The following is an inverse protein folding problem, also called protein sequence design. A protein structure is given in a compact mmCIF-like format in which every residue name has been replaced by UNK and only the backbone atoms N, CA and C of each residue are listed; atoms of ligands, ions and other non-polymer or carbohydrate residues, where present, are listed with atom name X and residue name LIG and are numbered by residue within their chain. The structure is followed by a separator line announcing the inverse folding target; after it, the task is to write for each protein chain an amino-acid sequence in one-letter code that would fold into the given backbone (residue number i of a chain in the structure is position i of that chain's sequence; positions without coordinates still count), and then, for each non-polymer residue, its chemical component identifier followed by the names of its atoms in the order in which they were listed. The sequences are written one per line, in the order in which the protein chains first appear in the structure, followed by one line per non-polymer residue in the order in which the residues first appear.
data_IF_793174635022
#
_entry.id   IF_793174635022
#
_cell.length_a   1.000
_cell.length_b   1.000
_cell.length_c   1.000
_cell.angle_alpha   90.00
_cell.angle_beta   90.00
_cell.angle_gamma   90.00
#
_symmetry.space_group_name_H-M   'P 1'
#
loop_
_entity.id
_entity.type
_entity.pdbx_description
1 polymer ?
#
# COMPACT_ATOMS: atom_id res chain seq x y z
N UNK A 1 33.83 -20.41 -35.58
CA UNK A 1 32.76 -19.52 -36.01
C UNK A 1 31.62 -19.56 -34.69
N UNK A 2 31.59 -18.60 -34.07
CA UNK A 2 30.69 -17.90 -32.71
C UNK A 2 30.16 -17.03 -33.39
N UNK A 3 28.97 -16.94 -32.87
CA UNK A 3 27.90 -15.92 -33.41
C UNK A 3 27.77 -15.03 -32.19
N UNK A 4 28.03 -13.38 -32.00
CA UNK A 4 27.60 -12.71 -30.94
C UNK A 4 26.34 -12.21 -31.17
N UNK A 5 25.61 -12.59 -29.71
CA UNK A 5 24.68 -12.14 -29.62
C UNK A 5 24.67 -10.21 -29.28
N UNK A 6 24.09 -9.59 -29.63
CA UNK A 6 24.08 -8.40 -30.03
C UNK A 6 23.12 -7.96 -28.72
N UNK A 7 22.97 -7.22 -27.79
CA UNK A 7 21.48 -6.84 -26.61
C UNK A 7 21.07 -6.42 -27.36
N UNK A 8 19.52 -6.42 -27.23
CA UNK A 8 18.71 -5.28 -28.04
C UNK A 8 18.14 -4.53 -27.37
N UNK A 9 17.71 -3.24 -27.57
CA UNK A 9 17.67 -1.95 -26.96
C UNK A 9 16.79 -1.92 -25.65
N UNK A 10 17.16 -1.12 -24.61
CA UNK A 10 16.57 -0.82 -23.52
C UNK A 10 15.29 -0.53 -23.71
N UNK A 11 14.33 -1.23 -23.61
CA UNK A 11 13.05 -0.47 -23.38
C UNK A 11 12.58 0.33 -22.06
N UNK A 12 13.28 1.85 -22.57
CA UNK A 12 12.48 3.18 -21.61
C UNK A 12 11.18 2.79 -21.42
N UNK A 13 11.01 3.37 -20.48
CA UNK A 13 9.09 3.81 -19.60
C UNK A 13 8.82 1.93 -19.74
N UNK A 14 9.27 1.71 -17.83
CA UNK A 14 7.96 0.83 -16.96
C UNK A 14 7.86 1.88 -15.91
N UNK A 15 6.25 1.83 -15.57
CA UNK A 15 6.18 3.13 -14.64
C UNK A 15 7.01 2.52 -13.38
N UNK A 16 7.27 3.30 -12.82
CA UNK A 16 8.42 3.28 -11.46
C UNK A 16 7.66 2.44 -10.55
N UNK A 17 6.42 2.35 -10.49
CA UNK A 17 5.27 1.82 -8.97
C UNK A 17 5.34 0.09 -9.15
N UNK A 18 5.78 -0.10 -10.51
CA UNK A 18 5.45 -1.60 -10.90
C UNK A 18 6.37 -2.32 -10.52
N UNK A 19 7.68 -1.93 -10.43
CA UNK A 19 8.92 -3.06 -10.15
C UNK A 19 9.93 -2.88 -8.87
N UNK A 20 9.13 -2.43 -7.64
CA UNK A 20 9.59 -2.92 -6.06
C UNK A 20 9.09 -3.66 -5.44
N UNK A 21 7.64 -4.10 -5.83
CA UNK A 21 6.61 -4.41 -4.99
C UNK A 21 7.01 -5.96 -5.55
N UNK A 22 7.78 -6.19 -7.00
CA UNK A 22 7.36 -8.10 -7.00
C UNK A 22 9.12 -8.49 -6.87
N UNK A 23 10.33 -8.21 -6.50
CA UNK A 23 10.98 -8.82 -6.11
C UNK A 23 11.70 -9.31 -4.48
N UNK A 24 11.05 -8.23 -4.10
CA UNK A 24 10.46 -8.70 -1.93
C UNK A 24 9.29 -9.37 -1.89
N UNK A 25 8.07 -9.11 -2.88
CA UNK A 25 7.28 -10.38 -2.29
C UNK A 25 7.17 -11.57 -2.62
N UNK A 26 8.20 -12.35 -3.55
CA UNK A 26 7.94 -13.59 -3.88
C UNK A 26 8.89 -14.79 -2.95
N UNK A 27 9.70 -14.37 -2.81
CA UNK A 27 10.85 -14.82 -1.80
C UNK A 27 10.24 -15.11 -0.26
N UNK A 28 9.81 -13.99 0.55
CA UNK A 28 8.75 -13.72 1.38
C UNK A 28 8.19 -14.39 1.64
N UNK A 29 7.30 -14.25 0.67
CA UNK A 29 5.65 -14.97 1.22
C UNK A 29 5.71 -16.86 1.55
N UNK A 30 6.68 -17.65 1.40
CA UNK A 30 7.10 -18.85 1.53
C UNK A 30 6.99 -19.10 3.08
N UNK A 31 7.84 -18.61 3.88
CA UNK A 31 8.16 -18.84 5.38
C UNK A 31 7.16 -18.02 6.64
N UNK A 32 6.81 -16.64 5.86
CA UNK A 32 5.63 -16.09 6.90
C UNK A 32 3.99 -16.81 7.08
N UNK A 33 4.08 -17.47 8.21
CA UNK A 33 3.19 -18.46 7.97
C UNK A 33 1.73 -16.92 8.39
N UNK A 34 0.89 -17.24 8.08
CA UNK A 34 -0.71 -16.27 8.20
C UNK A 34 -1.09 -15.78 9.29
N UNK A 35 -0.27 -14.37 9.01
CA UNK A 35 -0.73 -13.40 10.20
C UNK A 35 -2.09 -13.08 10.06
N UNK A 36 -3.32 -13.83 10.45
CA UNK A 36 -4.35 -13.09 10.56
C UNK A 36 -4.61 -12.31 11.44
N UNK A 37 -5.46 -10.43 10.74
CA UNK A 37 -5.30 -9.85 11.97
C UNK A 37 -6.27 -10.23 12.99
N UNK A 38 -6.09 -9.62 14.22
CA UNK A 38 -6.92 -10.11 15.52
C UNK A 38 -8.18 -9.75 15.43
N UNK A 39 -8.38 -8.51 14.22
CA UNK A 39 -10.20 -8.26 14.63
C UNK A 39 -10.43 -8.33 12.77
N UNK A 40 -11.82 -8.93 12.64
CA UNK A 40 -12.76 -9.21 11.51
C UNK A 40 -12.09 -8.05 10.51
N UNK A 41 -11.97 -8.14 9.21
CA UNK A 41 -11.81 -7.24 8.54
C UNK A 41 -13.13 -6.98 7.81
N UNK A 42 -13.58 -6.10 7.56
CA UNK A 42 -15.03 -5.91 6.92
C UNK A 42 -15.04 -5.62 5.60
N UNK A 43 -16.03 -6.26 4.95
CA UNK A 43 -16.20 -6.24 3.27
C UNK A 43 -16.97 -4.51 3.28
N UNK A 44 -17.40 -4.04 2.11
CA UNK A 44 -18.34 -3.33 1.23
C UNK A 44 -19.45 -2.56 2.34
N UNK A 45 -20.71 -4.48 2.09
CA UNK A 45 -21.48 -4.56 2.44
C UNK A 45 -21.72 -4.60 4.28
N UNK A 46 -20.54 -4.49 4.71
CA UNK A 46 -21.02 -4.25 6.52
C UNK A 46 -20.48 -3.21 7.19
N UNK A 47 -20.22 -2.56 6.44
CA UNK A 47 -19.73 -0.86 6.87
C UNK A 47 -20.96 -0.25 6.69
N UNK A 48 -20.79 0.98 7.52
CA UNK A 48 -21.41 2.29 7.81
C UNK A 48 -21.12 3.11 6.20
N UNK A 49 -22.71 3.89 5.96
CA UNK A 49 -22.92 4.25 4.55
C UNK A 49 -21.28 5.16 3.84
N UNK A 50 -20.90 5.98 5.42
CA UNK A 50 -19.81 7.00 5.17
C UNK A 50 -18.58 6.22 5.02
N UNK A 51 -18.22 4.80 5.52
CA UNK A 51 -16.89 4.18 5.10
C UNK A 51 -17.16 3.43 3.81
N UNK A 52 -18.13 2.83 3.37
CA UNK A 52 -18.39 2.58 2.20
C UNK A 52 -18.19 3.68 0.59
N UNK A 53 -18.74 5.16 1.41
CA UNK A 53 -18.07 6.22 0.32
C UNK A 53 -16.28 6.26 0.22
N UNK A 54 -15.73 5.85 1.49
CA UNK A 54 -14.65 6.26 1.84
C UNK A 54 -13.93 5.07 0.56
N UNK A 55 -14.19 3.78 0.90
CA UNK A 55 -14.29 2.56 0.46
C UNK A 55 -14.00 2.79 -1.21
N UNK A 56 -14.87 3.39 -1.90
CA UNK A 56 -15.24 3.12 -3.25
C UNK A 56 -14.43 4.41 -3.39
N UNK A 57 -13.73 5.66 -2.67
CA UNK A 57 -12.91 6.55 -3.11
C UNK A 57 -11.29 5.84 -3.15
N UNK A 58 -11.26 5.03 -2.16
CA UNK A 58 -10.30 4.40 -2.09
C UNK A 58 -9.48 3.48 -3.58
N UNK A 59 -10.78 2.88 -3.20
CA UNK A 59 -10.52 1.62 -4.80
C UNK A 59 -10.45 2.62 -5.93
N UNK A 60 -10.70 3.82 -6.04
CA UNK A 60 -11.09 4.58 -7.41
C UNK A 60 -9.60 4.74 -7.92
N UNK A 61 -8.93 5.12 -6.00
CA UNK A 61 -7.77 6.18 -6.88
C UNK A 61 -6.42 4.93 -6.39
N UNK A 62 -6.80 3.91 -5.59
CA UNK A 62 -5.44 2.59 -5.65
C UNK A 62 -5.71 1.45 -5.93
N UNK A 63 -6.87 0.81 -6.81
CA UNK A 63 -7.45 -0.03 -7.15
C UNK A 63 -7.78 -0.85 -5.76
N UNK A 64 -7.62 -0.72 -4.90
CA UNK A 64 -7.97 -1.63 -3.49
C UNK A 64 -8.20 -0.90 -2.20
N UNK A 65 -8.61 -1.09 -1.67
CA UNK A 65 -8.84 -0.79 -0.10
C UNK A 65 -7.71 -1.48 1.20
N UNK A 66 -7.16 -0.26 1.17
CA UNK A 66 -5.73 -0.89 2.63
C UNK A 66 -6.51 -2.04 3.74
N UNK A 67 -5.87 -2.94 4.21
CA UNK A 67 -6.40 -3.38 4.69
C UNK A 67 -6.53 -2.98 6.26
N UNK A 68 -5.71 -2.03 6.75
CA UNK A 68 -6.18 -0.79 7.97
C UNK A 68 -7.50 -0.83 7.74
N UNK A 69 -7.84 0.11 6.81
CA UNK A 69 -9.02 0.74 6.70
C UNK A 69 -10.46 -0.31 6.94
N UNK A 70 -10.41 -1.76 6.46
CA UNK A 70 -11.06 -2.60 6.51
C UNK A 70 -11.00 -2.84 8.44
N UNK A 71 -10.20 -2.29 8.73
CA UNK A 71 -9.92 -2.97 10.25
C UNK A 71 -10.41 -1.52 11.11
N UNK A 72 -9.95 -0.48 10.55
CA UNK A 72 -10.72 0.88 10.91
C UNK A 72 -12.30 1.00 11.31
N UNK A 73 -12.97 0.31 10.12
CA UNK A 73 -14.57 0.07 9.60
C UNK A 73 -15.42 -0.10 10.50
N UNK A 74 -15.25 -1.02 11.55
CA UNK A 74 -14.94 -0.99 13.15
C UNK A 74 -16.01 -0.04 13.63
N UNK A 75 -14.68 1.41 13.71
CA UNK A 75 -15.52 2.67 14.28
C UNK A 75 -15.31 3.56 13.19
N UNK A 76 -16.70 4.38 12.26
CA UNK A 76 -16.31 5.09 11.39
C UNK A 76 -16.13 6.36 11.30
N UNK A 77 -16.05 6.86 12.83
CA UNK A 77 -15.51 8.00 12.90
C UNK A 77 -14.00 8.36 12.99
N UNK A 78 -13.10 6.78 13.47
CA UNK A 78 -12.01 6.40 13.27
C UNK A 78 -11.39 6.55 11.98
N UNK A 79 -12.10 5.77 11.25
CA UNK A 79 -11.41 5.43 9.83
C UNK A 79 -11.56 7.15 8.85
N UNK A 80 -12.37 7.88 9.12
CA UNK A 80 -12.57 9.53 8.01
C UNK A 80 -12.02 9.65 8.57
N UNK A 81 -11.83 10.00 10.18
CA UNK A 81 -10.38 10.87 11.15
C UNK A 81 -8.82 10.19 10.49
N UNK A 82 -8.78 9.20 10.44
CA UNK A 82 -7.50 8.26 10.05
C UNK A 82 -7.07 8.76 8.34
N UNK A 83 -8.29 9.07 7.71
CA UNK A 83 -8.14 9.30 6.44
C UNK A 83 -8.08 10.72 6.07
N UNK A 84 -8.42 11.57 6.60
CA UNK A 84 -8.38 13.37 6.68
C UNK A 84 -7.17 13.58 7.18
N UNK A 85 -6.14 12.72 8.27
CA UNK A 85 -5.46 12.57 8.84
C UNK A 85 -4.06 12.53 7.86
N UNK A 86 -4.46 11.18 6.96
CA UNK A 86 -3.21 10.70 5.82
C UNK A 86 -3.11 11.66 4.68
N UNK A 87 -4.35 11.92 3.94
CA UNK A 87 -4.65 12.92 3.33
C UNK A 87 -3.93 14.02 3.42
N UNK A 88 -3.77 14.95 4.35
CA UNK A 88 -2.99 16.00 5.18
C UNK A 88 -1.21 15.27 4.97
N UNK A 89 -1.00 14.72 5.58
CA UNK A 89 0.22 13.92 5.90
C UNK A 89 1.03 13.41 4.49
N UNK A 90 0.19 12.41 3.39
CA UNK A 90 0.94 12.32 2.50
C UNK A 90 0.53 13.15 1.60
N UNK A 91 -0.31 14.02 1.29
CA UNK A 91 -0.54 15.19 0.04
C UNK A 91 0.97 16.24 -0.10
N UNK A 92 0.71 17.29 -0.89
CA UNK A 92 1.80 18.15 -2.04
C UNK A 92 1.61 18.74 -0.10
N UNK A 93 3.56 18.97 -0.26
CA UNK A 93 4.12 19.36 0.59
C UNK A 93 5.59 19.92 0.39
N UNK A 94 6.90 19.82 1.51
CA UNK A 94 7.78 20.78 1.45
C UNK A 94 8.57 19.49 1.09
N UNK A 95 8.18 18.21 1.52
CA UNK A 95 8.96 17.04 0.77
C UNK A 95 8.39 16.16 -0.44
N UNK A 96 9.03 15.76 -1.35
CA UNK A 96 8.10 14.74 -2.05
C UNK A 96 7.17 13.43 -1.28
N UNK A 97 6.37 13.06 -1.94
CA UNK A 97 6.05 11.65 -1.93
C UNK A 97 7.06 10.37 -1.62
N UNK A 98 7.90 10.10 -2.32
CA UNK A 98 8.90 9.12 -2.05
C UNK A 98 9.94 9.32 -0.95
N UNK A 99 9.82 10.82 -0.17
CA UNK A 99 10.72 10.78 0.56
C UNK A 99 10.10 10.76 2.23
N UNK A 100 8.47 10.50 1.76
CA UNK A 100 7.77 10.40 2.90
C UNK A 100 7.54 8.92 2.95
N UNK A 101 7.40 8.11 2.15
CA UNK A 101 7.61 6.89 2.06
C UNK A 101 8.77 6.51 2.64
N UNK A 102 10.06 6.80 2.07
CA UNK A 102 10.89 6.31 2.90
C UNK A 102 11.36 6.54 4.76
N UNK A 103 10.87 7.73 5.09
CA UNK A 103 10.73 8.30 6.16
C UNK A 103 9.22 6.85 6.70
N UNK A 104 8.38 6.71 6.26
CA UNK A 104 7.37 5.84 6.75
C UNK A 104 8.73 4.21 6.83
N UNK A 105 9.05 3.80 5.76
CA UNK A 105 9.66 2.17 6.10
C UNK A 105 10.81 2.56 6.97
N UNK A 106 11.53 3.60 7.41
CA UNK A 106 12.33 3.58 8.53
C UNK A 106 12.24 3.62 10.18
N UNK A 107 10.81 4.21 9.92
CA UNK A 107 10.27 4.30 11.32
C UNK A 107 9.76 2.96 11.54
N UNK A 108 8.78 2.32 10.69
CA UNK A 108 8.29 0.73 10.73
C UNK A 108 9.49 -0.07 11.19
N UNK A 109 10.71 0.32 10.35
CA UNK A 109 12.02 -0.72 10.97
C UNK A 109 12.43 -0.52 11.95
N UNK A 110 12.48 0.71 12.80
CA UNK A 110 12.70 0.94 14.00
C UNK A 110 11.46 0.46 15.23
N UNK A 111 10.23 0.70 14.69
CA UNK A 111 9.46 0.01 15.79
C UNK A 111 9.24 -1.51 15.52
N UNK A 112 9.79 -2.55 14.58
CA UNK A 112 9.23 -3.92 14.39
C UNK A 112 8.10 -4.15 13.46
N UNK A 113 7.80 -3.40 12.55
CA UNK A 113 6.48 -3.28 12.24
C UNK A 113 6.19 -3.66 10.73
N UNK A 114 6.07 -5.01 10.34
CA UNK A 114 6.20 -5.66 9.24
C UNK A 114 5.04 -5.86 8.67
N UNK A 115 3.71 -4.97 9.15
CA UNK A 115 2.54 -4.88 8.11
C UNK A 115 2.76 -3.30 7.40
#
# INVERSE_FOLDING_TARGET
MGTAVRPGPLKSEVPFFEFRVSIFQREVWISMGHQHGRIPMLERDHVAPEVAALYDALEQQRGVVPYMFRTLAHTPALALGIAGFLKALLGDGALPGWYKELVATRVALLVDCDY
#
